data_IF_454319030461
#
_entry.id   IF_454319030461
#
_cell.length_a   1.000
_cell.length_b   1.000
_cell.length_c   1.000
_cell.angle_alpha   90.00
_cell.angle_beta   90.00
_cell.angle_gamma   90.00
#
_symmetry.space_group_name_H-M   'P 1'
#
loop_
_entity.id
_entity.type
_entity.pdbx_description
1 polymer ?
#
# COMPACT_ATOMS: atom_id res chain seq x y z
N UNK A 1 6.42 14.41 43.54
CA UNK A 1 4.67 13.67 43.11
C UNK A 1 4.32 15.31 42.38
N UNK A 2 4.42 15.47 40.61
CA UNK A 2 3.79 16.47 40.36
C UNK A 2 4.03 15.56 38.76
N UNK A 3 2.48 14.59 38.75
CA UNK A 3 2.19 13.87 37.51
C UNK A 3 1.06 14.79 37.21
N UNK A 4 1.22 16.29 36.27
CA UNK A 4 0.58 16.61 35.25
C UNK A 4 1.18 17.83 34.29
N UNK A 5 1.63 16.86 33.53
CA UNK A 5 2.84 17.49 32.00
C UNK A 5 2.46 16.70 31.27
N UNK A 6 1.59 17.33 30.19
CA UNK A 6 1.79 16.30 28.94
C UNK A 6 0.15 15.90 28.33
N UNK A 7 -0.99 16.64 28.11
CA UNK A 7 -1.81 16.26 27.58
C UNK A 7 -2.39 17.87 26.82
N UNK A 8 -1.83 18.33 25.90
CA UNK A 8 -1.65 19.40 24.93
C UNK A 8 -0.95 19.38 23.91
N UNK A 9 -0.61 18.31 23.00
CA UNK A 9 -0.12 18.15 21.84
C UNK A 9 0.07 17.21 20.88
N UNK A 10 -1.78 16.92 20.96
CA UNK A 10 -2.45 15.79 20.08
C UNK A 10 -2.94 16.29 18.83
N UNK A 11 -3.43 17.53 18.54
CA UNK A 11 -4.34 17.58 17.77
C UNK A 11 -4.50 19.64 16.81
N UNK A 12 -3.13 19.79 16.46
CA UNK A 12 -2.96 20.86 16.07
C UNK A 12 -1.79 20.55 15.08
N UNK A 13 -2.65 20.58 13.71
CA UNK A 13 -1.87 21.10 12.63
C UNK A 13 -0.93 20.07 11.66
N UNK A 14 -1.08 18.50 11.86
CA UNK A 14 -0.13 17.49 11.01
C UNK A 14 -1.27 16.57 10.42
N UNK A 15 -2.59 16.72 10.61
CA UNK A 15 -3.68 15.80 10.28
C UNK A 15 -4.03 15.96 8.89
N UNK A 16 -3.57 16.80 7.95
CA UNK A 16 -4.05 17.47 6.80
C UNK A 16 -3.45 16.77 5.53
N UNK A 17 -2.12 16.22 6.23
CA UNK A 17 -1.47 15.03 5.33
C UNK A 17 -2.25 13.72 5.03
N UNK A 18 -2.51 13.16 6.24
CA UNK A 18 -3.07 12.01 6.86
C UNK A 18 -4.12 11.28 5.96
N UNK A 19 -4.65 12.54 5.39
CA UNK A 19 -6.60 12.53 4.68
C UNK A 19 -6.44 11.88 3.47
N UNK A 20 -5.37 12.07 2.53
CA UNK A 20 -4.67 12.01 1.28
C UNK A 20 -4.42 9.85 1.08
N UNK A 21 -3.99 9.73 2.12
CA UNK A 21 -3.71 8.03 2.57
C UNK A 21 -4.88 7.22 2.48
N UNK A 22 -5.59 7.71 3.39
CA UNK A 22 -7.07 7.26 3.72
C UNK A 22 -7.81 7.11 2.49
N UNK A 23 -7.27 7.92 1.46
CA UNK A 23 -8.49 7.91 0.04
C UNK A 23 -8.30 6.69 -0.96
N UNK A 24 -7.60 6.05 -0.64
CA UNK A 24 -7.71 4.54 -1.27
C UNK A 24 -8.56 3.59 -1.02
N UNK A 25 -8.06 3.04 0.71
CA UNK A 25 -8.35 2.28 1.95
C UNK A 25 -10.22 2.70 1.97
N UNK A 26 -10.60 3.88 2.10
CA UNK A 26 -11.73 4.62 2.38
C UNK A 26 -12.70 4.69 1.18
N UNK A 27 -11.78 4.62 -0.01
CA UNK A 27 -12.73 4.58 -1.02
C UNK A 27 -13.28 3.16 -1.86
N UNK A 28 -12.39 2.68 -1.58
CA UNK A 28 -11.95 1.14 -2.30
C UNK A 28 -13.37 0.58 -0.98
N UNK A 29 -13.35 0.82 -0.01
CA UNK A 29 -14.34 0.47 1.45
C UNK A 29 -15.45 0.71 0.95
N UNK A 30 -15.67 2.20 0.45
CA UNK A 30 -17.02 3.33 -0.23
C UNK A 30 -17.76 2.37 -0.91
N UNK A 31 -16.28 1.84 -2.24
CA UNK A 31 -17.13 1.77 -3.70
C UNK A 31 -17.54 0.49 -3.32
N UNK A 32 -16.69 -0.95 -2.60
CA UNK A 32 -17.25 -1.99 -2.89
C UNK A 32 -18.57 -1.78 -2.02
N UNK A 33 -18.53 -1.10 -0.95
CA UNK A 33 -20.16 -1.31 0.19
C UNK A 33 -21.02 -0.49 -0.68
N UNK A 34 -21.05 0.39 -1.56
CA UNK A 34 -22.01 1.10 -2.47
C UNK A 34 -22.08 0.05 -3.72
N UNK A 35 -21.65 -0.73 -4.02
CA UNK A 35 -21.43 -1.98 -5.20
C UNK A 35 -22.07 -3.03 -4.63
N UNK A 36 -22.22 -3.27 -3.13
CA UNK A 36 -22.83 -4.31 -2.60
C UNK A 36 -24.15 -3.73 -2.21
N UNK A 37 -24.75 -2.34 -2.07
CA UNK A 37 -25.77 -2.13 -1.55
C UNK A 37 -26.94 -1.87 -3.00
N UNK A 38 -25.93 -1.55 -4.13
CA UNK A 38 -26.38 -1.67 -5.87
C UNK A 38 -26.65 -2.97 -6.01
N UNK A 39 -26.13 -4.07 -5.87
CA UNK A 39 -26.52 -5.77 -6.30
C UNK A 39 -27.14 -6.15 -5.47
N UNK A 40 -27.36 -5.89 -4.16
CA UNK A 40 -28.10 -6.24 -3.00
C UNK A 40 -29.67 -6.02 -3.52
N UNK A 41 -30.08 -5.63 -4.96
CA UNK A 41 -31.61 -5.78 -5.39
C UNK A 41 -31.48 -6.17 -6.63
N UNK A 42 -29.99 -6.75 -7.31
CA UNK A 42 -30.19 -7.50 -8.25
C UNK A 42 -29.51 -8.90 -8.14
N UNK A 43 -29.98 -10.13 -8.25
CA UNK A 43 -29.47 -11.03 -8.27
C UNK A 43 -27.98 -12.11 -7.48
N UNK A 44 -28.33 -12.18 -6.18
CA UNK A 44 -28.05 -13.81 -6.21
C UNK A 44 -26.75 -14.21 -6.69
N UNK A 45 -25.40 -13.73 -6.67
CA UNK A 45 -24.06 -13.72 -6.69
C UNK A 45 -23.17 -13.03 -5.47
N UNK A 46 -23.27 -13.71 -4.37
CA UNK A 46 -22.32 -13.28 -3.72
C UNK A 46 -20.46 -13.28 -3.86
N UNK A 47 -20.28 -12.21 -4.40
CA UNK A 47 -18.90 -12.10 -4.58
C UNK A 47 -18.20 -12.08 -3.60
N UNK A 48 -17.28 -13.81 -3.14
CA UNK A 48 -16.65 -13.41 -1.98
C UNK A 48 -16.01 -12.27 -0.93
N UNK A 49 -16.19 -11.37 -0.09
CA UNK A 49 -15.41 -11.03 0.69
C UNK A 49 -14.41 -11.45 0.85
N UNK A 50 -13.47 -11.56 0.16
CA UNK A 50 -11.73 -11.94 -0.02
C UNK A 50 -11.33 -10.76 1.36
N UNK A 51 -11.06 -12.03 2.86
CA UNK A 51 -10.59 -11.39 3.87
C UNK A 51 -9.16 -11.13 3.43
N UNK A 52 -9.13 -9.08 2.87
CA UNK A 52 -8.17 -9.18 1.95
C UNK A 52 -7.54 -8.94 3.87
N UNK A 53 -6.53 -9.28 4.47
CA UNK A 53 -5.97 -8.34 5.32
C UNK A 53 -5.25 -7.43 5.13
N UNK A 54 -5.84 -6.62 6.23
CA UNK A 54 -5.95 -4.89 5.51
C UNK A 54 -4.67 -4.21 6.05
N UNK A 55 -3.41 -4.50 4.74
CA UNK A 55 -2.71 -3.32 4.92
C UNK A 55 -2.85 -2.07 4.79
N UNK A 56 -2.44 -1.60 5.52
CA UNK A 56 -2.68 0.16 5.72
C UNK A 56 -1.30 0.45 4.43
N UNK A 57 -1.86 1.63 3.70
CA UNK A 57 -0.65 1.87 2.84
C UNK A 57 -0.38 4.11 2.59
N UNK A 58 0.58 4.15 2.97
CA UNK A 58 0.62 5.74 2.82
C UNK A 58 2.16 5.52 2.22
N UNK A 59 2.43 5.79 1.11
CA UNK A 59 3.23 6.25 0.51
C UNK A 59 3.53 7.55 -0.07
N UNK A 60 4.53 8.39 -0.23
CA UNK A 60 4.63 9.50 -0.55
C UNK A 60 4.93 10.07 -2.22
N UNK A 61 3.63 9.54 -2.72
CA UNK A 61 3.45 9.47 -3.99
C UNK A 61 1.38 9.51 -4.29
N UNK A 62 1.95 10.38 -5.70
CA UNK A 62 0.39 10.18 -6.12
C UNK A 62 -0.47 9.09 -6.86
N UNK A 63 -1.43 9.25 -6.79
CA UNK A 63 -2.25 7.64 -7.06
C UNK A 63 -3.87 7.87 -7.28
N UNK A 64 -4.05 7.99 -8.25
CA UNK A 64 -5.04 8.42 -8.82
C UNK A 64 -5.30 8.55 -9.87
N UNK A 65 -6.57 8.29 -10.77
CA UNK A 65 -7.00 8.54 -12.20
C UNK A 65 -7.10 9.95 -12.36
N UNK A 66 -6.27 10.62 -13.03
CA UNK A 66 -7.06 11.85 -13.88
C UNK A 66 -8.36 12.70 -14.59
N UNK A 67 -8.54 13.14 -14.17
CA UNK A 67 -10.06 13.91 -15.04
C UNK A 67 -9.48 14.69 -16.48
N UNK A 68 -8.78 14.95 -16.53
CA UNK A 68 -7.94 15.30 -17.61
C UNK A 68 -7.41 14.05 -18.48
N UNK A 69 -6.90 12.97 -18.15
CA UNK A 69 -6.50 11.31 -18.91
C UNK A 69 -7.65 10.77 -19.07
N UNK A 70 -8.60 10.74 -18.32
CA UNK A 70 -9.98 10.26 -18.78
C UNK A 70 -11.23 11.42 -18.07
N UNK A 71 -11.95 12.08 -18.91
CA UNK A 71 -13.00 12.66 -18.93
C UNK A 71 -14.26 12.28 -18.27
N UNK A 72 -14.58 10.76 -18.83
CA UNK A 72 -15.80 10.54 -18.31
C UNK A 72 -15.51 9.75 -17.25
N UNK A 73 -16.62 10.35 -16.04
CA UNK A 73 -16.13 9.92 -14.95
C UNK A 73 -17.13 8.48 -14.51
N UNK A 74 -17.50 7.92 -15.56
CA UNK A 74 -18.56 6.50 -15.39
C UNK A 74 -17.11 5.68 -15.31
N UNK A 75 -16.48 6.02 -16.96
CA UNK A 75 -15.41 4.85 -17.30
C UNK A 75 -14.22 5.02 -15.55
N UNK A 76 -13.90 6.40 -15.47
CA UNK A 76 -12.89 5.96 -14.02
C UNK A 76 -13.54 5.41 -12.87
N UNK A 77 -14.69 5.10 -12.51
CA UNK A 77 -15.30 4.67 -11.58
C UNK A 77 -15.29 2.54 -12.29
N UNK A 78 -15.67 2.63 -13.32
CA UNK A 78 -15.28 1.35 -13.74
C UNK A 78 -13.66 0.60 -13.85
N UNK A 79 -12.72 1.86 -13.86
CA UNK A 79 -11.61 1.55 -13.69
C UNK A 79 -10.64 1.58 -12.32
N UNK A 80 -11.63 1.97 -11.65
CA UNK A 80 -10.74 1.56 -10.61
C UNK A 80 -11.88 0.86 -9.70
N UNK A 81 -12.61 0.58 -9.97
CA UNK A 81 -13.17 -0.97 -9.46
C UNK A 81 -12.45 -2.20 -9.71
N UNK A 82 -11.72 -2.34 -10.91
CA UNK A 82 -11.75 -3.15 -11.88
C UNK A 82 -9.72 -3.02 -10.93
N UNK A 83 -8.87 -1.99 -10.92
CA UNK A 83 -7.83 -1.78 -10.15
C UNK A 83 -8.08 -2.23 -8.29
N UNK A 84 -9.20 -2.21 -8.12
CA UNK A 84 -9.30 -2.30 -6.59
C UNK A 84 -9.92 -4.39 -6.77
N UNK A 85 -9.67 -4.74 -7.43
CA UNK A 85 -10.11 -6.38 -7.93
C UNK A 85 -9.20 -7.21 -7.82
N UNK A 86 -7.99 -6.23 -7.95
CA UNK A 86 -6.42 -6.95 -8.54
C UNK A 86 -5.77 -7.75 -7.67
N UNK A 87 -6.20 -8.95 -7.65
CA UNK A 87 -5.12 -9.74 -6.67
C UNK A 87 -3.72 -10.89 -6.86
N UNK A 88 -3.27 -10.59 -8.08
CA UNK A 88 -1.62 -10.80 -8.39
C UNK A 88 -1.13 -10.11 -9.15
N UNK A 89 0.34 -10.07 -9.55
CA UNK A 89 1.41 -9.04 -9.84
C UNK A 89 0.58 -9.51 -12.07
N UNK A 90 0.38 -9.96 -11.98
CA UNK A 90 0.09 -10.63 -13.72
C UNK A 90 -1.42 -9.84 -13.86
N UNK A 91 -2.30 -9.56 -13.01
CA UNK A 91 -3.51 -8.94 -12.82
C UNK A 91 -3.13 -7.39 -13.18
N UNK A 92 -2.04 -6.91 -12.39
CA UNK A 92 -1.47 -5.56 -12.71
C UNK A 92 -0.74 -5.11 -13.31
N UNK A 93 0.11 -6.04 -14.02
CA UNK A 93 0.76 -6.19 -15.41
C UNK A 93 -0.25 -5.70 -16.43
N UNK A 94 -1.03 -6.76 -16.53
CA UNK A 94 -2.27 -6.75 -17.73
C UNK A 94 -3.16 -5.91 -17.59
N UNK A 95 -3.43 -5.17 -16.84
CA UNK A 95 -4.10 -3.61 -16.43
C UNK A 95 -3.31 -2.37 -17.03
N UNK A 96 -2.05 -2.76 -16.87
CA UNK A 96 -1.17 -1.56 -17.02
C UNK A 96 -0.85 -1.78 -18.33
N UNK A 97 -0.75 -2.97 -19.28
CA UNK A 97 -0.82 -2.81 -20.51
C UNK A 97 -1.86 -2.27 -21.37
N UNK A 98 -2.91 -2.94 -20.76
CA UNK A 98 -4.68 -2.07 -21.20
C UNK A 98 -4.93 -0.83 -21.45
N UNK A 99 -4.28 -0.19 -19.63
CA UNK A 99 -4.44 1.00 -20.12
C UNK A 99 -3.34 2.09 -21.01
N UNK A 100 -2.39 1.46 -21.42
CA UNK A 100 -1.88 2.57 -22.16
C UNK A 100 -2.01 1.63 -23.54
N UNK A 101 -2.83 0.33 -23.98
CA UNK A 101 -2.78 0.34 -25.41
C UNK A 101 -4.51 1.18 -25.39
N UNK A 102 -5.38 2.01 -24.70
CA UNK A 102 -6.33 2.28 -24.50
C UNK A 102 -6.20 3.76 -24.58
N UNK A 103 -5.26 4.33 -23.85
CA UNK A 103 -5.90 5.46 -23.54
C UNK A 103 -3.91 6.12 -23.96
N UNK A 104 -2.90 5.52 -24.47
CA UNK A 104 -1.43 5.97 -24.18
C UNK A 104 -0.82 5.83 -23.11
N UNK A 105 0.05 7.14 -22.91
CA UNK A 105 0.99 6.79 -21.77
C UNK A 105 0.22 7.08 -20.29
N UNK A 106 0.81 6.39 -19.74
CA UNK A 106 0.44 6.45 -18.21
C UNK A 106 0.86 7.50 -17.29
N UNK A 107 0.04 8.13 -16.98
CA UNK A 107 0.15 9.64 -16.22
C UNK A 107 1.13 9.03 -14.75
N UNK A 108 2.22 9.84 -14.23
CA UNK A 108 2.74 9.34 -12.84
C UNK A 108 1.60 9.16 -12.05
N UNK A 109 0.52 9.99 -11.80
CA UNK A 109 -0.25 9.33 -11.01
C UNK A 109 -1.38 8.11 -11.22
N UNK A 110 -0.91 7.21 -12.09
CA UNK A 110 -1.76 6.26 -12.38
C UNK A 110 -1.08 5.08 -12.10
N UNK A 111 0.44 5.52 -12.79
CA UNK A 111 1.22 4.21 -12.07
C UNK A 111 1.54 4.33 -10.84
N UNK A 112 1.80 5.47 -10.01
CA UNK A 112 1.32 5.32 -8.65
C UNK A 112 0.23 4.76 -8.32
N UNK A 113 -1.00 4.60 -9.00
CA UNK A 113 -1.94 3.69 -8.41
C UNK A 113 -1.62 2.36 -8.38
N UNK A 114 -1.13 2.21 -9.45
CA UNK A 114 -0.97 0.22 -9.96
C UNK A 114 0.27 0.10 -8.74
N UNK A 115 1.31 0.44 -8.83
CA UNK A 115 2.62 0.50 -7.81
C UNK A 115 1.89 0.55 -6.79
N UNK A 116 0.81 1.53 -5.65
CA UNK A 116 0.28 1.08 -4.55
C UNK A 116 -0.29 -0.65 -4.13
N UNK A 117 -0.88 -1.11 -5.85
CA UNK A 117 -1.56 -2.30 -5.30
C UNK A 117 -0.59 -3.43 -5.30
N UNK A 118 1.03 -3.23 -6.20
CA UNK A 118 1.81 -3.87 -6.16
C UNK A 118 2.73 -4.09 -4.96
N UNK A 119 2.69 -3.06 -4.09
CA UNK A 119 3.04 -2.99 -2.66
C UNK A 119 2.18 -3.57 -2.01
N UNK A 120 0.67 -3.51 -2.03
CA UNK A 120 -0.35 -4.23 -1.08
C UNK A 120 0.10 -5.83 -1.17
N UNK A 121 -0.03 -6.33 -2.52
CA UNK A 121 0.29 -7.29 -2.64
C UNK A 121 1.35 -8.42 -1.90
N UNK A 122 2.51 -7.54 -1.99
CA UNK A 122 3.84 -7.88 -1.58
C UNK A 122 3.59 -7.97 0.14
N UNK A 123 3.24 -6.84 0.53
CA UNK A 123 2.70 -6.54 2.05
C UNK A 123 2.08 -7.49 2.74
N UNK A 124 0.79 -8.05 2.09
CA UNK A 124 0.13 -8.86 2.75
C UNK A 124 0.83 -10.79 2.32
N UNK A 125 1.93 -10.98 1.50
CA UNK A 125 2.41 -11.98 1.45
C UNK A 125 3.58 -11.90 2.42
N UNK A 126 3.99 -11.17 2.82
CA UNK A 126 5.58 -10.71 3.44
C UNK A 126 4.34 -10.50 5.02
N UNK A 127 3.61 -10.63 5.20
CA UNK A 127 2.76 -10.60 6.76
C UNK A 127 3.00 -9.04 7.04
N UNK A 128 3.17 -8.24 6.57
CA UNK A 128 2.86 -6.86 6.98
C UNK A 128 1.43 -6.10 7.44
N UNK A 129 1.55 -5.55 8.33
CA UNK A 129 0.26 -4.78 8.66
C UNK A 129 -0.02 -3.17 8.33
N UNK A 130 1.10 -3.00 8.14
CA UNK A 130 1.34 -1.50 7.28
C UNK A 130 2.29 -1.21 6.75
N UNK A 131 2.36 -0.25 5.78
CA UNK A 131 3.35 0.20 4.95
C UNK A 131 3.48 1.88 4.89
N UNK A 132 3.84 2.40 5.71
CA UNK A 132 3.86 4.05 6.09
C UNK A 132 4.85 5.19 5.88
N UNK A 133 4.66 6.09 5.32
CA UNK A 133 5.71 7.42 5.54
C UNK A 133 5.57 7.82 6.72
N UNK A 134 6.78 8.27 7.04
CA UNK A 134 7.25 9.24 8.68
C UNK A 134 8.42 9.77 8.14
N UNK A 135 7.91 11.33 7.73
CA UNK A 135 8.98 12.38 7.54
C UNK A 135 9.74 11.63 6.21
N UNK A 136 11.08 11.44 6.16
CA UNK A 136 11.51 10.89 4.89
C UNK A 136 12.08 9.14 4.69
N UNK A 137 11.17 8.37 5.63
CA UNK A 137 11.39 7.15 6.13
C UNK A 137 10.46 6.37 5.87
N UNK A 138 10.20 5.18 5.13
CA UNK A 138 9.15 4.41 4.98
C UNK A 138 9.16 3.29 5.99
N UNK A 139 8.11 3.27 6.82
CA UNK A 139 8.34 2.19 7.81
C UNK A 139 6.84 0.73 7.53
N UNK A 140 7.43 -0.64 7.51
CA UNK A 140 7.22 -1.93 7.06
C UNK A 140 6.81 -2.37 8.74
N UNK A 141 5.76 -2.11 9.17
CA UNK A 141 5.25 -2.65 9.89
C UNK A 141 5.04 -4.01 9.66
N UNK A 142 5.84 -5.15 10.57
CA UNK A 142 5.84 -6.27 10.49
C UNK A 142 5.75 -7.28 11.81
N UNK A 143 4.55 -7.61 12.24
CA UNK A 143 3.65 -8.03 13.44
C UNK A 143 5.04 -8.99 14.24
N UNK A 144 5.62 -10.14 13.35
CA UNK A 144 6.80 -10.71 13.49
C UNK A 144 8.02 -10.90 14.16
N UNK A 145 8.41 -9.08 13.63
CA UNK A 145 9.76 -9.14 14.19
C UNK A 145 10.14 -8.94 15.62
N UNK A 146 9.63 -9.21 16.78
CA UNK A 146 9.86 -9.32 17.91
C UNK A 146 10.36 -10.57 18.15
N UNK A 147 10.33 -11.61 17.37
CA UNK A 147 10.21 -13.03 17.38
C UNK A 147 11.60 -13.49 16.36
N UNK A 148 12.33 -12.64 15.68
CA UNK A 148 13.10 -13.00 14.70
C UNK A 148 14.56 -12.58 15.10
N UNK A 149 15.96 -12.76 14.76
CA UNK A 149 16.91 -12.11 14.52
C UNK A 149 16.99 -10.47 14.00
N UNK A 150 16.49 -10.05 14.29
CA UNK A 150 17.10 -8.59 13.43
C UNK A 150 18.40 -7.84 12.86
N UNK A 151 19.26 -8.57 13.69
CA UNK A 151 20.19 -7.70 12.95
C UNK A 151 20.98 -8.84 11.81
N UNK A 152 20.82 -10.11 12.06
CA UNK A 152 20.55 -10.93 10.87
C UNK A 152 19.61 -10.54 9.60
N UNK A 153 18.28 -10.11 9.71
CA UNK A 153 17.64 -9.86 8.83
C UNK A 153 17.78 -8.65 8.18
N UNK A 154 18.34 -7.33 9.24
CA UNK A 154 19.17 -6.05 8.91
C UNK A 154 20.53 -6.63 7.61
N UNK A 155 21.04 -7.38 8.13
CA UNK A 155 22.29 -7.73 7.19
C UNK A 155 21.76 -8.46 5.37
N UNK A 156 20.51 -9.33 5.87
CA UNK A 156 19.93 -9.61 4.60
C UNK A 156 19.48 -8.99 4.02
N UNK A 157 18.18 -7.96 4.33
CA UNK A 157 18.04 -6.66 3.92
C UNK A 157 19.22 -5.89 2.50
N UNK A 158 20.04 -5.25 3.78
CA UNK A 158 20.75 -4.38 3.26
C UNK A 158 21.56 -3.53 3.74
N UNK A 159 22.38 -2.36 3.91
CA UNK A 159 23.30 -1.62 4.99
C UNK A 159 22.23 -0.59 4.99
N UNK A 160 21.31 -0.04 4.23
CA UNK A 160 20.35 1.11 4.11
C UNK A 160 19.05 0.59 4.71
N UNK A 161 19.01 -0.57 5.54
CA UNK A 161 17.66 -0.77 6.14
C UNK A 161 18.05 -0.79 7.83
N UNK A 162 17.19 -0.36 8.38
CA UNK A 162 17.01 -0.60 9.96
C UNK A 162 15.77 -1.31 10.41
N UNK A 163 16.13 -2.61 10.75
CA UNK A 163 15.08 -3.50 11.42
C UNK A 163 15.28 -3.11 13.20
N UNK A 164 13.65 -2.07 13.15
CA UNK A 164 13.58 -1.91 14.72
C UNK A 164 12.60 -3.05 15.23
N UNK A 165 12.40 -3.34 16.58
CA UNK A 165 11.43 -4.44 17.06
C UNK A 165 10.08 -4.25 16.00
N UNK A 166 9.65 -3.53 15.61
CA UNK A 166 8.09 -3.34 15.17
C UNK A 166 7.94 -3.40 13.49
N UNK A 167 9.05 -2.83 13.48
CA UNK A 167 9.00 -2.20 11.83
C UNK A 167 10.35 -2.60 10.90
N UNK A 168 10.41 -2.62 9.63
CA UNK A 168 11.91 -2.62 8.66
C UNK A 168 11.78 -0.99 7.99
N UNK A 169 12.52 -0.18 8.32
CA UNK A 169 12.93 1.26 7.81
C UNK A 169 13.33 0.91 6.56
N UNK A 170 13.00 2.08 5.78
CA UNK A 170 13.70 2.15 4.65
C UNK A 170 13.76 4.24 4.18
N UNK A 171 14.92 4.40 4.13
CA UNK A 171 14.88 6.17 3.78
C UNK A 171 14.44 6.11 2.35
N UNK A 172 13.39 7.56 2.36
CA UNK A 172 13.02 8.09 1.08
C UNK A 172 14.35 8.77 0.38
N UNK A 173 14.71 8.68 -0.40
CA UNK A 173 16.13 9.24 -1.05
C UNK A 173 15.57 10.11 -2.18
N UNK A 174 15.80 11.38 -2.31
CA UNK A 174 15.29 12.09 -3.24
C UNK A 174 15.21 11.54 -4.64
N UNK A 175 15.70 10.50 -4.96
CA UNK A 175 15.97 10.72 -6.72
C UNK A 175 14.71 9.34 -7.07
N UNK A 176 13.87 8.98 -6.74
CA UNK A 176 12.99 8.63 -6.92
C UNK A 176 13.53 6.59 -6.77
N UNK A 177 14.76 6.64 -6.13
CA UNK A 177 15.34 5.03 -5.79
C UNK A 177 14.34 3.87 -4.46
N UNK A 178 13.76 4.55 -4.39
CA UNK A 178 13.10 4.51 -2.99
C UNK A 178 11.99 3.00 -3.47
N UNK A 179 11.01 3.31 -4.82
CA UNK A 179 10.21 2.59 -5.12
C UNK A 179 10.74 0.91 -5.27
N UNK A 180 11.34 0.93 -6.28
CA UNK A 180 11.97 -0.02 -6.49
C UNK A 180 12.27 -0.89 -5.37
N UNK A 181 13.23 -0.30 -4.62
CA UNK A 181 13.88 -0.57 -3.34
C UNK A 181 12.99 -1.44 -2.12
N UNK A 182 11.54 -0.80 -2.20
CA UNK A 182 10.78 -0.91 -0.97
C UNK A 182 10.50 -2.07 -2.25
N UNK A 183 10.17 -2.39 -3.24
CA UNK A 183 9.32 -3.70 -4.07
C UNK A 183 10.72 -5.31 -3.63
N UNK A 184 11.73 -4.70 -4.12
CA UNK A 184 13.10 -5.36 -3.78
C UNK A 184 12.77 -5.63 -2.18
N UNK A 185 12.76 -5.05 -0.57
CA UNK A 185 12.38 -5.53 0.40
C UNK A 185 11.10 -6.09 0.43
N UNK A 186 9.68 -5.81 0.07
CA UNK A 186 8.68 -6.80 0.03
C UNK A 186 8.94 -8.22 -0.56
N UNK A 187 9.39 -8.25 -1.52
CA UNK A 187 9.34 -9.16 -2.22
C UNK A 187 10.83 -10.60 -1.73
N UNK A 188 11.63 -10.03 -0.76
CA UNK A 188 12.42 -10.82 -0.02
C UNK A 188 11.52 -11.40 0.96
N UNK A 189 11.20 -10.27 1.76
CA UNK A 189 9.83 -10.44 2.96
C UNK A 189 9.20 -11.41 2.58
N UNK A 190 8.21 -11.50 1.45
CA UNK A 190 7.53 -12.24 0.65
C UNK A 190 7.72 -13.67 0.93
N UNK A 191 9.39 -14.03 0.19
CA UNK A 191 9.88 -15.23 0.10
C UNK A 191 9.67 -15.99 1.62
N UNK A 192 8.86 -16.24 2.21
CA UNK A 192 9.31 -17.02 3.29
C UNK A 192 10.05 -17.83 3.78
N UNK A 193 11.42 -18.21 2.69
CA UNK A 193 11.56 -19.63 3.11
C UNK A 193 12.98 -19.24 3.47
N UNK A 194 13.09 -17.78 3.95
CA UNK A 194 14.64 -17.42 4.59
C UNK A 194 14.73 -16.83 5.66
N UNK A 195 13.78 -16.53 6.56
CA UNK A 195 12.89 -16.10 7.78
C UNK A 195 13.46 -17.04 8.46
N UNK A 196 13.05 -18.59 8.70
CA UNK A 196 13.27 -19.23 9.29
C UNK A 196 14.90 -19.41 9.26
N UNK A 197 15.49 -19.14 8.49
CA UNK A 197 17.48 -19.71 8.63
C UNK A 197 18.00 -18.46 9.37
N UNK A 198 17.16 -17.78 9.63
CA UNK A 198 18.01 -16.94 10.12
C UNK A 198 17.23 -17.11 12.31
N UNK A 199 16.71 -17.46 12.39
CA UNK A 199 16.20 -18.51 13.55
C UNK A 199 17.46 -19.14 14.30
#
# INVERSE_FOLDING_TARGET
DLEIRGAGDILSTRQTGQVAAIGLHLYTQLLTQAIQERKGRAEGEAIPAAATSSVILDLPLPAYLPDDWIPELSLRLQIYRRIASLNTQDEVDAMRDELRDRFGQLPPAVEGLLYQIEVKLLAQRAGASAVVTRKDTLHLKLPYLPEINRTGLARWLGGDVVVSRVAVELPINSADDWQPRLLDVLARLAENTSINVLV
#
